data_IF_341177181779
#
_entry.id   IF_341177181779
#
_cell.length_a   1.000
_cell.length_b   1.000
_cell.length_c   1.000
_cell.angle_alpha   90.00
_cell.angle_beta   90.00
_cell.angle_gamma   90.00
#
_symmetry.space_group_name_H-M   'P 1'
#
loop_
_entity.id
_entity.type
_entity.pdbx_description
1 polymer ?
#
# COMPACT_ATOMS: atom_id res chain seq x y z
N UNK A 1 -4.16 31.20 26.03
CA UNK A 1 -3.53 30.05 25.58
C UNK A 1 -2.67 30.53 24.17
N UNK A 2 -1.69 31.80 24.18
CA UNK A 2 -1.41 32.42 22.68
C UNK A 2 -0.56 31.08 22.09
N UNK A 3 -1.11 31.18 20.76
CA UNK A 3 -0.59 30.15 19.73
C UNK A 3 0.74 31.05 19.12
N UNK A 4 1.71 30.12 18.81
CA UNK A 4 2.97 30.59 18.75
C UNK A 4 3.01 30.11 16.95
N UNK A 5 2.95 31.11 16.42
CA UNK A 5 3.01 30.92 14.70
C UNK A 5 4.40 30.20 14.00
N UNK A 6 4.28 29.65 12.89
CA UNK A 6 5.26 28.84 12.35
C UNK A 6 6.77 29.62 12.02
N UNK A 7 6.26 31.10 11.80
CA UNK A 7 7.63 31.73 11.59
C UNK A 7 8.68 31.56 12.76
N UNK A 8 8.60 31.34 13.39
CA UNK A 8 10.17 31.14 14.97
C UNK A 8 10.36 30.28 14.57
N UNK A 9 10.28 29.35 13.67
CA UNK A 9 11.33 28.11 13.58
C UNK A 9 11.80 28.48 12.30
N UNK A 10 11.38 29.28 11.44
CA UNK A 10 12.35 29.53 10.15
C UNK A 10 13.81 30.50 10.48
N UNK A 11 13.69 31.44 11.43
CA UNK A 11 14.50 32.51 11.68
C UNK A 11 15.55 31.59 12.63
N UNK A 12 15.14 30.40 13.92
CA UNK A 12 16.32 29.69 14.63
C UNK A 12 16.99 28.85 13.57
N UNK A 13 16.67 28.04 12.80
CA UNK A 13 17.12 27.87 11.60
C UNK A 13 17.99 28.15 10.56
N UNK A 14 17.85 29.69 10.42
CA UNK A 14 18.32 30.93 9.67
C UNK A 14 20.07 31.24 10.55
N UNK A 15 19.32 31.36 11.74
CA UNK A 15 20.47 31.77 12.74
C UNK A 15 21.69 30.84 12.77
N UNK A 16 21.22 29.85 12.76
CA UNK A 16 22.57 28.16 12.56
C UNK A 16 22.80 28.10 11.68
N UNK A 17 22.57 28.83 10.58
CA UNK A 17 23.72 28.90 9.16
C UNK A 17 24.45 29.67 9.06
N UNK A 18 24.04 31.07 9.75
CA UNK A 18 25.06 32.49 9.86
C UNK A 18 26.06 32.07 10.96
N UNK A 19 25.82 31.28 11.88
CA UNK A 19 26.88 30.65 13.09
C UNK A 19 28.01 29.75 12.59
N UNK A 20 27.50 29.34 11.41
CA UNK A 20 28.74 28.43 10.33
C UNK A 20 29.50 29.44 9.54
N UNK A 21 28.36 29.89 9.14
CA UNK A 21 29.37 31.13 7.73
C UNK A 21 30.21 32.14 9.06
N UNK A 22 30.53 32.05 10.18
CA UNK A 22 31.40 32.93 10.28
C UNK A 22 32.33 31.84 11.53
N UNK A 23 31.97 30.97 11.82
CA UNK A 23 33.43 30.54 11.85
C UNK A 23 34.03 29.61 10.88
N UNK A 24 33.77 29.86 9.64
CA UNK A 24 34.62 29.84 8.16
C UNK A 24 35.36 30.44 8.10
N UNK A 25 35.22 32.44 8.39
CA UNK A 25 36.09 33.12 8.22
C UNK A 25 37.22 33.34 9.18
N UNK A 26 37.41 32.50 10.81
CA UNK A 26 38.60 32.88 11.84
C UNK A 26 39.71 32.18 11.12
N UNK A 27 39.16 30.71 9.38
CA UNK A 27 40.39 30.11 9.50
C UNK A 27 41.35 30.27 8.26
N UNK A 28 41.51 31.93 8.26
CA UNK A 28 42.24 32.36 7.35
C UNK A 28 43.64 33.05 8.08
N UNK A 29 44.69 32.09 8.38
CA UNK A 29 45.81 32.46 8.87
C UNK A 29 46.55 31.57 9.64
N UNK A 30 46.27 30.24 9.72
CA UNK A 30 47.21 29.06 10.55
C UNK A 30 47.66 27.94 9.27
N UNK A 31 49.33 28.00 10.05
CA UNK A 31 50.30 27.30 8.35
C UNK A 31 50.27 25.39 8.55
N UNK A 32 50.68 24.83 7.27
CA UNK A 32 50.40 23.99 6.74
C UNK A 32 50.47 22.62 7.12
N UNK A 33 50.80 22.77 9.17
CA UNK A 33 51.25 21.27 9.66
C UNK A 33 50.30 20.44 10.28
N UNK A 34 49.14 21.34 10.09
CA UNK A 34 47.86 21.36 10.82
C UNK A 34 46.46 20.23 10.14
N UNK A 35 46.74 20.78 8.67
CA UNK A 35 45.97 20.30 7.66
C UNK A 35 45.63 18.65 7.37
N UNK A 36 46.69 17.72 7.45
CA UNK A 36 47.10 16.49 7.72
C UNK A 36 46.07 15.48 8.54
N UNK A 37 45.84 16.30 9.41
CA UNK A 37 44.96 15.33 11.01
C UNK A 37 43.42 15.62 10.36
N UNK A 38 42.94 16.10 9.90
CA UNK A 38 41.78 16.86 9.27
C UNK A 38 41.42 16.08 8.36
N UNK A 39 41.94 15.83 7.23
CA UNK A 39 41.72 14.71 6.03
C UNK A 39 41.13 13.60 6.13
N UNK A 40 41.84 13.23 7.45
CA UNK A 40 41.28 11.87 8.52
C UNK A 40 39.82 11.52 9.03
N UNK A 41 39.06 13.07 9.18
CA UNK A 41 38.15 12.80 9.54
C UNK A 41 36.95 13.68 8.99
N UNK A 42 37.43 13.69 7.80
CA UNK A 42 36.56 14.39 6.55
C UNK A 42 35.82 13.11 5.56
N UNK A 43 36.64 12.28 5.81
CA UNK A 43 36.25 11.31 4.88
C UNK A 43 34.94 10.19 5.69
N UNK A 44 33.88 10.62 6.42
CA UNK A 44 32.51 10.20 6.98
C UNK A 44 31.45 11.17 6.74
N UNK A 45 31.20 12.39 6.14
CA UNK A 45 30.12 12.80 5.34
C UNK A 45 31.26 13.64 4.42
N UNK A 46 30.70 13.28 3.08
CA UNK A 46 31.29 12.99 1.89
C UNK A 46 30.46 12.22 0.33
N UNK A 47 29.20 11.96 0.77
CA UNK A 47 28.77 12.00 -0.88
C UNK A 47 26.90 13.05 -1.00
N UNK A 48 27.02 14.01 -0.66
CA UNK A 48 26.20 15.07 -1.62
C UNK A 48 26.28 16.31 -1.51
N UNK A 49 27.44 16.58 -2.56
CA UNK A 49 27.08 17.84 -3.53
C UNK A 49 27.82 17.26 -4.92
N UNK A 50 27.10 17.18 -6.05
CA UNK A 50 27.66 17.62 -6.60
C UNK A 50 25.90 17.18 -7.77
N UNK A 51 25.28 18.14 -8.50
CA UNK A 51 24.43 18.31 -9.48
C UNK A 51 22.96 19.78 -8.44
N UNK A 52 23.51 20.73 -8.35
CA UNK A 52 22.45 22.03 -8.28
C UNK A 52 23.00 22.52 -9.93
N UNK A 53 21.92 22.48 -10.57
CA UNK A 53 21.88 23.12 -11.86
C UNK A 53 21.12 22.68 -13.55
N UNK A 54 19.47 22.16 -12.72
CA UNK A 54 18.21 21.99 -14.09
C UNK A 54 17.56 21.17 -12.79
N UNK A 55 16.54 22.37 -12.52
CA UNK A 55 15.17 21.76 -12.13
C UNK A 55 14.18 22.36 -12.79
N UNK A 56 13.82 21.55 -13.56
CA UNK A 56 12.44 21.94 -14.47
C UNK A 56 11.16 22.76 -14.12
N UNK A 57 11.38 23.66 -15.23
CA UNK A 57 9.64 24.70 -15.23
C UNK A 57 8.78 22.82 -15.72
N UNK A 58 8.27 22.30 -15.10
CA UNK A 58 7.07 21.40 -15.35
C UNK A 58 6.92 20.74 -13.89
N UNK A 59 5.47 21.53 -13.36
CA UNK A 59 5.87 20.94 -11.71
C UNK A 59 4.11 21.42 -11.10
N UNK A 60 3.32 22.35 -12.03
CA UNK A 60 1.80 22.32 -11.68
C UNK A 60 0.86 22.22 -12.43
N UNK A 61 1.05 21.01 -13.87
CA UNK A 61 -0.52 20.41 -14.29
C UNK A 61 -0.51 18.61 -14.00
N UNK A 62 0.57 18.29 -12.92
CA UNK A 62 0.51 17.12 -12.93
C UNK A 62 -0.29 16.46 -11.63
N UNK A 63 -1.03 17.38 -10.90
CA UNK A 63 -1.24 17.43 -9.07
C UNK A 63 -2.75 17.59 -9.02
N UNK A 64 -3.40 18.45 -10.03
CA UNK A 64 -4.93 18.35 -10.00
C UNK A 64 -5.73 17.95 -11.53
N UNK A 65 -5.26 16.69 -10.73
CA UNK A 65 -6.30 15.41 -12.41
C UNK A 65 -6.36 14.61 -11.35
N UNK A 66 -7.06 14.69 -10.41
CA UNK A 66 -7.71 13.73 -9.84
C UNK A 66 -8.97 14.41 -8.50
N UNK A 67 -9.20 15.10 -8.56
CA UNK A 67 -10.02 16.01 -7.99
C UNK A 67 -10.92 17.02 -8.32
N UNK A 68 -11.29 16.61 -9.66
CA UNK A 68 -13.04 16.47 -10.12
C UNK A 68 -13.86 15.36 -10.03
N UNK A 69 -14.10 15.47 -8.77
CA UNK A 69 -15.50 14.48 -8.76
C UNK A 69 -16.81 14.53 -9.77
N UNK A 70 -16.54 14.13 -10.69
CA UNK A 70 -18.37 13.10 -11.44
C UNK A 70 -17.25 12.14 -10.77
N UNK A 71 -18.69 11.57 -9.74
CA UNK A 71 -18.79 10.19 -8.99
C UNK A 71 -18.86 9.24 -10.35
N UNK A 72 -17.63 8.68 -10.24
CA UNK A 72 -17.56 8.00 -11.23
C UNK A 72 -18.18 6.68 -11.35
N UNK A 73 -18.89 6.63 -12.12
CA UNK A 73 -20.18 5.89 -12.55
C UNK A 73 -19.45 4.06 -12.90
N UNK A 74 -18.18 4.03 -12.79
CA UNK A 74 -17.67 2.64 -12.75
C UNK A 74 -18.01 2.16 -11.63
N UNK A 75 -18.94 0.85 -12.08
CA UNK A 75 -19.44 -0.31 -11.22
C UNK A 75 -18.31 -1.59 -11.77
N UNK A 76 -17.72 -1.71 -10.11
CA UNK A 76 -16.76 -3.07 -10.41
C UNK A 76 -17.44 -4.58 -10.43
N UNK A 77 -18.23 -5.12 -10.84
CA UNK A 77 -18.76 -5.95 -10.55
C UNK A 77 -18.25 -7.31 -11.90
N UNK A 78 -17.01 -7.12 -12.58
CA UNK A 78 -16.73 -8.67 -13.11
C UNK A 78 -16.01 -9.41 -12.31
N UNK A 79 -16.47 -10.84 -12.68
CA UNK A 79 -16.28 -11.62 -12.43
C UNK A 79 -14.58 -12.02 -12.04
N UNK A 80 -14.00 -12.14 -10.97
CA UNK A 80 -12.56 -12.24 -11.67
C UNK A 80 -11.63 -14.20 -10.65
N UNK A 81 -12.06 -14.78 -11.78
CA UNK A 81 -11.38 -16.03 -11.00
C UNK A 81 -9.74 -16.20 -10.67
N UNK A 82 -9.37 -15.21 -11.33
CA UNK A 82 -7.71 -15.18 -10.95
C UNK A 82 -7.52 -14.93 -8.98
N UNK A 83 -8.72 -13.46 -9.00
CA UNK A 83 -8.60 -13.29 -7.34
C UNK A 83 -9.62 -14.25 -6.85
N UNK A 84 -9.53 -15.22 -6.76
CA UNK A 84 -10.45 -16.24 -5.87
C UNK A 84 -9.49 -17.18 -5.18
N UNK A 85 -8.82 -16.40 -4.20
CA UNK A 85 -8.03 -17.47 -3.46
C UNK A 85 -8.82 -18.65 -2.54
N UNK A 86 -7.87 -19.98 -2.70
CA UNK A 86 -8.82 -21.35 -1.64
C UNK A 86 -8.93 -20.58 -0.52
N UNK A 87 -10.23 -19.97 -0.21
CA UNK A 87 -10.62 -19.80 1.10
C UNK A 87 -11.00 -20.35 1.93
N UNK A 88 -10.59 -21.44 2.59
CA UNK A 88 -10.67 -22.38 3.55
C UNK A 88 -12.39 -21.96 3.95
N UNK A 89 -13.38 -23.16 4.20
CA UNK A 89 -14.24 -22.56 4.98
C UNK A 89 -14.31 -23.08 6.32
N UNK A 90 -14.66 -22.16 7.33
CA UNK A 90 -14.00 -22.54 8.48
C UNK A 90 -14.12 -23.55 8.93
N UNK A 91 -13.41 -24.30 9.78
CA UNK A 91 -12.95 -26.01 9.70
C UNK A 91 -12.02 -26.79 8.94
N UNK A 92 -12.35 -26.10 7.24
CA UNK A 92 -11.36 -26.89 6.56
C UNK A 92 -10.23 -26.65 5.98
N UNK A 93 -9.49 -26.05 6.85
CA UNK A 93 -8.13 -25.60 6.91
C UNK A 93 -7.05 -26.39 6.71
N UNK A 94 -7.04 -27.64 7.12
CA UNK A 94 -6.49 -28.85 6.86
C UNK A 94 -6.98 -29.78 5.97
N UNK A 95 -7.99 -29.72 5.54
CA UNK A 95 -8.39 -30.83 4.16
C UNK A 95 -8.14 -29.73 3.04
N UNK A 96 -8.17 -28.34 2.86
CA UNK A 96 -7.53 -27.56 1.74
C UNK A 96 -5.63 -27.77 2.21
N UNK A 97 -5.40 -27.51 3.16
CA UNK A 97 -3.78 -27.78 3.05
C UNK A 97 -3.09 -28.89 2.66
N UNK A 98 -3.72 -30.42 3.00
CA UNK A 98 -3.84 -31.06 2.18
C UNK A 98 -4.25 -31.90 0.86
N UNK A 99 -4.77 -31.02 0.26
CA UNK A 99 -5.08 -30.60 -1.26
C UNK A 99 -4.37 -30.01 -2.07
N UNK A 100 -3.79 -28.72 -1.59
CA UNK A 100 -2.51 -28.33 -2.38
C UNK A 100 -1.31 -28.67 -2.11
N UNK A 101 -1.13 -29.58 -0.93
CA UNK A 101 0.31 -30.75 -0.74
C UNK A 101 0.25 -31.34 -1.86
N UNK A 102 -0.74 -32.15 -2.11
CA UNK A 102 -1.05 -33.38 -2.93
C UNK A 102 -1.24 -32.61 -4.42
N UNK A 103 -1.45 -31.32 -4.66
CA UNK A 103 -1.03 -30.76 -6.22
C UNK A 103 -0.29 -30.71 -6.49
N UNK A 104 0.68 -29.73 -5.37
CA UNK A 104 2.60 -29.47 -4.93
C UNK A 104 3.14 -30.55 -5.62
N UNK A 105 2.59 -32.09 -4.99
CA UNK A 105 3.64 -33.38 -5.29
C UNK A 105 3.33 -33.54 -7.08
N UNK A 106 2.27 -33.58 -7.78
CA UNK A 106 1.95 -34.09 -8.80
C UNK A 106 1.87 -32.78 -9.67
N UNK A 107 2.39 -31.57 -9.62
CA UNK A 107 2.44 -30.40 -10.72
C UNK A 107 3.20 -29.37 -9.67
N UNK A 108 4.69 -29.50 -9.53
CA UNK A 108 5.30 -29.03 -8.21
C UNK A 108 5.53 -27.62 -8.64
N UNK A 109 4.80 -26.95 -10.02
CA UNK A 109 4.47 -25.57 -11.12
C UNK A 109 3.32 -24.71 -10.90
N UNK A 110 2.68 -25.99 -9.97
CA UNK A 110 0.66 -25.57 -9.99
C UNK A 110 0.87 -24.02 -9.39
N UNK A 111 0.58 -23.17 -10.54
CA UNK A 111 0.48 -21.49 -9.96
C UNK A 111 -0.61 -21.48 -8.53
N UNK A 112 -1.58 -21.86 -8.56
CA UNK A 112 -2.40 -21.58 -7.92
C UNK A 112 -2.14 -22.33 -6.47
N UNK A 113 -1.91 -23.19 -6.28
CA UNK A 113 -1.34 -24.38 -5.86
C UNK A 113 0.62 -23.10 -4.96
N UNK A 114 0.88 -23.19 -5.14
CA UNK A 114 2.15 -22.36 -4.90
C UNK A 114 1.47 -20.72 -4.29
N UNK A 115 1.04 -20.05 -5.12
CA UNK A 115 0.43 -18.84 -4.60
C UNK A 115 -0.40 -19.17 -2.90
N UNK A 116 -1.53 -20.11 -3.34
CA UNK A 116 -1.89 -20.43 -1.99
C UNK A 116 -0.73 -20.94 -0.85
N UNK A 117 0.15 -21.96 -0.70
CA UNK A 117 1.03 -22.26 0.22
C UNK A 117 1.75 -20.45 0.84
N UNK A 118 2.30 -20.23 0.28
CA UNK A 118 2.82 -18.93 -0.16
C UNK A 118 2.16 -18.00 0.31
N UNK A 119 0.59 -17.15 0.53
CA UNK A 119 -0.16 -16.46 1.42
C UNK A 119 -0.11 -17.74 2.71
N UNK A 120 -0.49 -18.47 2.67
CA UNK A 120 -0.10 -19.66 4.39
C UNK A 120 1.00 -18.85 5.01
N UNK A 121 1.86 -19.01 4.55
CA UNK A 121 3.62 -19.03 5.10
C UNK A 121 3.68 -17.46 5.53
N UNK A 122 2.83 -16.52 4.71
CA UNK A 122 3.12 -15.09 5.07
C UNK A 122 2.12 -15.12 6.74
N UNK A 123 1.13 -15.59 6.28
CA UNK A 123 -0.12 -15.58 7.69
C UNK A 123 0.84 -16.31 8.82
N UNK A 124 1.34 -17.26 8.45
CA UNK A 124 2.06 -17.54 9.43
C UNK A 124 3.49 -16.89 10.04
N UNK A 125 3.99 -15.96 9.02
CA UNK A 125 5.26 -15.30 9.89
C UNK A 125 6.60 -16.17 8.99
N UNK A 126 6.06 -17.23 8.20
CA UNK A 126 7.05 -17.51 7.12
C UNK A 126 7.55 -16.89 6.56
N UNK A 127 8.02 -15.73 6.03
CA UNK A 127 8.23 -14.75 5.02
C UNK A 127 9.11 -15.34 3.91
N UNK A 128 10.26 -15.67 4.09
CA UNK A 128 11.30 -16.44 3.31
C UNK A 128 10.59 -17.74 2.18
N UNK A 129 9.47 -18.39 3.42
CA UNK A 129 9.19 -19.42 2.50
C UNK A 129 7.80 -18.73 1.76
N UNK A 130 7.47 -17.71 2.24
CA UNK A 130 6.16 -17.16 1.32
C UNK A 130 7.08 -16.37 0.20
N UNK A 131 7.99 -16.26 0.07
CA UNK A 131 8.53 -15.26 -1.79
C UNK A 131 9.15 -15.85 -2.25
N UNK A 132 10.01 -17.40 -1.52
CA UNK A 132 10.00 -18.25 -2.42
C UNK A 132 8.68 -18.77 -3.47
N UNK A 133 7.52 -19.50 -2.48
CA UNK A 133 6.59 -19.52 -3.37
C UNK A 133 6.34 -18.87 -4.71
N UNK A 134 5.88 -17.51 -3.90
CA UNK A 134 5.59 -16.35 -4.78
C UNK A 134 6.31 -16.54 -6.19
N UNK A 135 7.82 -16.72 -5.99
CA UNK A 135 8.64 -16.10 -6.31
C UNK A 135 8.70 -17.50 -8.31
N UNK A 136 8.46 -18.42 -7.49
CA UNK A 136 7.97 -19.56 -8.36
C UNK A 136 6.88 -19.59 -9.00
N UNK A 137 5.36 -19.20 -8.29
CA UNK A 137 4.16 -18.98 -9.34
C UNK A 137 4.55 -17.81 -9.98
N UNK A 138 5.13 -16.48 -9.91
CA UNK A 138 5.37 -15.86 -10.46
C UNK A 138 6.42 -16.11 -11.41
N UNK A 139 7.56 -17.05 -11.83
CA UNK A 139 8.00 -17.70 -13.04
C UNK A 139 6.81 -18.61 -13.60
N UNK A 140 6.67 -19.81 -12.69
CA UNK A 140 5.28 -20.31 -13.84
C UNK A 140 4.16 -19.35 -14.65
N UNK A 141 4.18 -18.18 -14.20
CA UNK A 141 3.24 -17.69 -14.75
C UNK A 141 3.35 -16.80 -15.74
N UNK A 142 4.41 -17.00 -16.28
CA UNK A 142 5.24 -16.10 -17.51
C UNK A 142 3.93 -15.88 -18.54
N UNK A 143 3.55 -16.59 -18.99
CA UNK A 143 2.71 -16.66 -20.30
C UNK A 143 1.62 -16.83 -20.17
N UNK A 144 0.99 -16.66 -18.94
CA UNK A 144 -0.63 -16.80 -18.45
C UNK A 144 -0.81 -15.66 -17.53
N UNK A 145 -0.93 -14.36 -18.16
CA UNK A 145 -1.96 -13.30 -17.24
C UNK A 145 -2.31 -13.15 -16.15
N UNK A 146 -3.85 -14.29 -16.66
CA UNK A 146 -4.76 -14.50 -15.66
C UNK A 146 -4.14 -15.13 -14.53
N UNK A 147 -3.08 -15.93 -14.56
CA UNK A 147 -2.55 -16.86 -13.68
C UNK A 147 -1.43 -15.60 -12.84
N UNK A 148 -0.77 -14.64 -13.55
CA UNK A 148 -0.26 -13.64 -12.98
C UNK A 148 -0.93 -12.56 -12.32
N UNK A 149 -1.89 -12.55 -12.73
CA UNK A 149 -2.92 -11.58 -11.50
C UNK A 149 -3.57 -12.62 -10.34
N UNK A 150 -3.42 -13.94 -10.45
CA UNK A 150 -3.81 -14.85 -9.16
C UNK A 150 -2.75 -14.65 -8.17
N UNK A 151 -1.34 -14.33 -8.73
CA UNK A 151 -0.32 -14.53 -7.77
C UNK A 151 -0.23 -13.53 -6.82
N UNK A 152 -0.24 -12.05 -8.09
CA UNK A 152 -0.20 -10.56 -7.74
C UNK A 152 -0.83 -9.97 -6.52
N UNK A 153 -2.49 -10.84 -7.22
CA UNK A 153 -3.38 -10.55 -6.05
C UNK A 153 -3.69 -11.19 -4.71
N UNK A 154 -2.53 -12.19 -4.83
CA UNK A 154 -2.66 -13.25 -3.54
C UNK A 154 -1.10 -12.53 -2.74
N UNK A 155 -0.37 -12.03 -3.65
CA UNK A 155 0.84 -11.69 -2.61
C UNK A 155 0.21 -10.25 -2.59
N UNK A 156 -0.64 -9.22 -2.87
CA UNK A 156 -0.73 -8.29 -2.34
C UNK A 156 -1.55 -8.14 -1.19
N UNK A 157 -2.08 -9.13 -1.10
CA UNK A 157 -2.91 -9.65 0.38
C UNK A 157 -2.08 -10.06 1.78
N UNK A 158 -1.40 -10.54 0.89
CA UNK A 158 0.19 -11.13 2.07
C UNK A 158 0.72 -9.53 2.58
N UNK A 159 1.41 -8.81 1.79
CA UNK A 159 2.09 -7.65 1.87
C UNK A 159 1.01 -6.77 2.41
N UNK A 160 -0.29 -6.66 2.38
CA UNK A 160 -1.61 -5.86 3.26
C UNK A 160 -1.32 -6.45 5.09
N UNK A 161 -1.54 -8.08 4.61
CA UNK A 161 -1.22 -8.08 6.19
C UNK A 161 -0.01 -7.63 7.18
N UNK A 162 1.09 -8.39 6.78
CA UNK A 162 2.47 -8.18 7.18
C UNK A 162 2.54 -6.56 7.23
N UNK A 163 1.35 -5.40 6.64
CA UNK A 163 1.61 -3.95 6.74
C UNK A 163 2.55 -3.17 5.67
N UNK A 164 2.87 -3.74 4.42
CA UNK A 164 3.34 -3.12 3.45
C UNK A 164 2.09 -3.01 2.39
N UNK A 165 1.37 -1.97 2.98
CA UNK A 165 0.21 -1.09 1.84
C UNK A 165 0.53 -0.72 0.91
N UNK A 166 1.93 -0.02 0.48
CA UNK A 166 2.24 0.10 -0.22
C UNK A 166 2.74 -0.82 -1.61
N UNK A 167 2.95 -1.84 -1.24
CA UNK A 167 3.26 -3.19 -1.92
C UNK A 167 2.28 -3.88 -2.12
N UNK A 168 1.08 -4.48 -1.14
CA UNK A 168 0.00 -4.44 -1.69
C UNK A 168 -0.92 -3.45 -2.93
N UNK A 169 -1.08 -2.44 -2.70
CA UNK A 169 -1.24 -1.47 -4.00
C UNK A 169 -0.75 -1.73 -5.25
N UNK A 170 0.93 -1.76 -4.91
CA UNK A 170 1.59 -1.96 -6.62
C UNK A 170 1.22 -3.42 -7.05
N UNK A 171 1.10 -4.50 -6.41
CA UNK A 171 0.73 -5.62 -6.41
C UNK A 171 -1.22 -5.32 -7.27
N UNK A 172 -2.02 -5.27 -6.19
CA UNK A 172 -3.21 -5.12 -6.79
C UNK A 172 -3.61 -4.52 -7.84
N UNK A 173 -2.63 -3.09 -8.14
CA UNK A 173 -2.71 -2.43 -9.35
C UNK A 173 -2.43 -3.02 -10.35
N UNK A 174 -1.51 -3.85 -10.86
CA UNK A 174 -0.65 -4.87 -11.72
C UNK A 174 -2.13 -5.96 -11.75
N UNK A 175 -1.96 -6.68 -10.69
CA UNK A 175 -3.55 -7.88 -10.93
C UNK A 175 -5.02 -6.93 -11.65
N UNK A 176 -5.50 -5.94 -11.01
CA UNK A 176 -6.32 -4.83 -11.88
C UNK A 176 -5.89 -4.76 -13.38
N UNK A 177 -5.04 -4.31 -13.45
CA UNK A 177 -4.17 -3.94 -15.02
C UNK A 177 -4.39 -5.61 -15.95
N UNK A 178 -4.31 -6.58 -15.46
CA UNK A 178 -3.74 -8.02 -16.38
C UNK A 178 -5.45 -8.71 -16.85
N UNK A 179 -6.47 -7.92 -15.63
CA UNK A 179 -7.70 -8.46 -15.36
C UNK A 179 -8.17 -7.30 -16.94
N UNK A 180 -8.13 -5.97 -17.44
CA UNK A 180 -8.24 -5.32 -18.37
C UNK A 180 -9.63 -4.93 -18.05
N UNK A 181 -10.48 -4.93 -17.25
CA UNK A 181 -11.79 -4.77 -16.57
C UNK A 181 -11.98 -4.28 -15.16
N UNK A 182 -13.02 -4.10 -14.79
CA UNK A 182 -13.46 -3.49 -13.57
C UNK A 182 -13.71 -4.90 -12.42
N UNK A 183 -12.48 -5.49 -12.15
CA UNK A 183 -12.86 -6.46 -11.04
C UNK A 183 -13.60 -6.36 -9.47
N UNK A 184 -14.37 -6.92 -9.11
CA UNK A 184 -15.57 -6.79 -7.96
C UNK A 184 -14.20 -6.52 -6.65
N UNK A 185 -13.38 -6.75 -6.74
CA UNK A 185 -12.30 -7.08 -5.54
C UNK A 185 -11.64 -5.21 -5.13
N UNK A 186 -11.85 -4.98 -6.15
CA UNK A 186 -10.71 -3.49 -6.43
C UNK A 186 -11.35 -2.54 -5.28
N UNK A 187 -12.43 -2.27 -5.10
CA UNK A 187 -12.80 -1.05 -4.72
C UNK A 187 -12.83 -1.32 -3.15
N UNK A 188 -13.28 -2.03 -2.75
CA UNK A 188 -12.81 -2.74 -1.10
C UNK A 188 -11.61 -3.07 -0.70
N UNK A 189 -10.41 -3.35 -1.32
CA UNK A 189 -9.12 -3.29 -1.09
C UNK A 189 -8.23 -2.54 -1.33
N UNK A 190 -8.76 -1.40 -2.29
CA UNK A 190 -8.07 0.30 -2.32
C UNK A 190 -8.84 0.78 -1.10
N UNK A 191 -10.19 1.18 -0.76
CA UNK A 191 -10.68 1.29 0.41
C UNK A 191 -10.15 1.19 1.76
N UNK A 192 -9.76 -0.22 2.18
CA UNK A 192 -8.99 -0.74 3.37
C UNK A 192 -7.31 -0.07 3.68
N UNK A 193 -6.93 -0.36 2.16
CA UNK A 193 -5.33 0.27 1.68
C UNK A 193 -5.32 1.74 2.05
N UNK A 194 -6.09 2.04 1.75
CA UNK A 194 -5.97 4.03 1.82
C UNK A 194 -6.25 4.31 3.39
N UNK A 195 -7.46 3.51 4.15
CA UNK A 195 -7.75 3.08 5.60
C UNK A 195 -6.45 3.28 6.35
N UNK A 196 -5.84 2.10 5.89
CA UNK A 196 -4.20 1.53 6.86
C UNK A 196 -3.60 2.83 6.26
N UNK A 197 -3.55 3.35 5.36
CA UNK A 197 -2.37 5.05 4.92
C UNK A 197 -2.67 5.71 5.78
N UNK A 198 -3.97 5.92 6.26
CA UNK A 198 -4.60 7.23 7.25
C UNK A 198 -4.89 8.14 6.44
N UNK A 199 -5.43 7.72 4.82
CA UNK A 199 -5.49 8.86 3.82
C UNK A 199 -7.25 8.26 3.85
N UNK A 200 -7.69 9.05 4.31
CA UNK A 200 -9.63 9.21 4.77
C UNK A 200 -10.45 9.32 3.80
N UNK A 201 -10.09 10.50 3.00
CA UNK A 201 -10.46 10.96 1.69
C UNK A 201 -10.45 9.68 0.58
N UNK A 202 -9.88 9.26 0.34
CA UNK A 202 -9.51 8.22 -0.74
C UNK A 202 -10.33 6.85 -0.60
N UNK A 203 -9.91 6.24 1.11
CA UNK A 203 -10.48 5.33 1.86
C UNK A 203 -12.49 5.48 1.63
N UNK A 204 -12.84 6.76 2.09
CA UNK A 204 -14.12 7.03 2.23
C UNK A 204 -14.37 6.78 0.44
N UNK A 205 -14.17 7.74 -0.53
CA UNK A 205 -14.50 7.63 -1.83
C UNK A 205 -14.20 6.30 -2.90
N UNK A 206 -13.28 5.39 -2.48
CA UNK A 206 -13.27 3.81 -2.71
C UNK A 206 -14.43 3.07 -2.06
N UNK A 207 -14.73 3.22 -0.72
CA UNK A 207 -15.63 2.58 0.04
C UNK A 207 -17.14 3.12 -0.55
N UNK A 208 -17.38 4.14 -1.10
CA UNK A 208 -18.62 4.54 -2.23
C UNK A 208 -18.74 4.24 -2.96
N UNK A 209 -17.69 3.71 -4.03
CA UNK A 209 -17.21 3.07 -5.17
C UNK A 209 -17.63 1.57 -4.75
N UNK A 210 -17.17 0.71 -3.61
CA UNK A 210 -17.74 -0.24 -3.07
C UNK A 210 -19.37 -0.48 -2.96
N UNK A 211 -19.92 0.22 -2.24
CA UNK A 211 -21.43 0.03 -1.82
C UNK A 211 -21.96 0.40 -3.55
N UNK A 212 -21.84 1.38 -4.31
CA UNK A 212 -22.26 1.39 -5.49
C UNK A 212 -22.24 0.04 -6.51
N UNK A 213 -21.06 -0.50 -5.78
CA UNK A 213 -20.83 -1.67 -6.94
C UNK A 213 -21.68 -2.72 -6.39
N UNK A 214 -21.86 -3.07 -4.95
CA UNK A 214 -22.58 -4.40 -4.36
C UNK A 214 -22.60 -3.78 -3.10
N UNK A 215 -24.25 -3.33 -3.19
CA UNK A 215 -25.09 -3.03 -2.23
C UNK A 215 -24.90 -3.71 -0.61
N UNK A 216 -24.18 -4.63 -0.41
CA UNK A 216 -23.96 -5.24 0.42
C UNK A 216 -23.06 -4.89 1.89
N UNK A 217 -22.20 -4.18 0.85
CA UNK A 217 -21.23 -3.21 1.69
C UNK A 217 -22.25 -2.19 2.37
N UNK A 218 -22.67 -1.44 2.18
CA UNK A 218 -23.51 -0.75 2.81
C UNK A 218 -23.93 -1.02 3.94
N UNK A 219 -24.31 -2.23 3.94
CA UNK A 219 -25.08 -3.27 5.26
C UNK A 219 -24.13 -3.42 5.90
N UNK A 220 -23.86 -3.78 7.51
CA UNK A 220 -23.09 -4.08 8.13
C UNK A 220 -23.15 -5.79 8.46
N UNK A 221 -23.82 -6.24 8.01
CA UNK A 221 -24.62 -7.89 8.13
C UNK A 221 -23.68 -8.54 6.54
N UNK A 222 -24.12 -7.79 5.81
CA UNK A 222 -23.49 -7.76 4.51
C UNK A 222 -22.31 -7.65 4.31
N UNK A 223 -21.30 -6.96 4.64
CA UNK A 223 -19.93 -6.18 4.99
C UNK A 223 -19.36 -8.00 5.99
N UNK A 224 -19.92 -8.29 7.08
CA UNK A 224 -19.56 -9.30 7.49
C UNK A 224 -19.42 -10.21 7.17
N UNK A 225 -20.56 -10.68 6.33
CA UNK A 225 -20.71 -11.86 5.92
C UNK A 225 -19.78 -12.16 4.32
N UNK A 226 -19.61 -10.74 3.59
CA UNK A 226 -18.65 -10.69 2.47
C UNK A 226 -17.15 -10.95 2.63
N UNK A 227 -16.73 -10.62 4.17
CA UNK A 227 -15.15 -10.51 4.99
C UNK A 227 -15.28 -11.81 6.14
N UNK A 228 -16.25 -12.65 5.90
CA UNK A 228 -16.33 -13.90 6.82
C UNK A 228 -15.04 -14.48 7.20
N UNK A 229 -14.03 -14.43 6.07
CA UNK A 229 -12.27 -15.35 5.70
C UNK A 229 -11.46 -14.37 6.67
N UNK A 230 -11.63 -13.16 6.45
CA UNK A 230 -10.75 -12.13 6.63
C UNK A 230 -9.83 -12.43 8.20
N UNK A 231 -9.09 -12.01 8.11
CA UNK A 231 -8.45 -11.82 10.04
C UNK A 231 -8.94 -10.97 10.55
N UNK A 232 -8.74 -11.63 11.87
CA UNK A 232 -8.94 -10.14 12.71
C UNK A 232 -9.16 -8.95 12.46
N UNK A 233 -7.65 -8.18 12.50
CA UNK A 233 -6.82 -7.11 11.92
C UNK A 233 -7.58 -6.42 10.90
N UNK A 234 -7.65 -7.39 10.09
CA UNK A 234 -8.47 -6.98 8.11
C UNK A 234 -9.98 -6.71 8.93
N UNK A 235 -10.37 -6.97 9.17
CA UNK A 235 -12.19 -6.92 10.20
C UNK A 235 -12.13 -5.75 10.91
N UNK A 236 -11.12 -5.38 12.15
CA UNK A 236 -10.96 -4.12 12.47
C UNK A 236 -10.76 -3.28 11.91
N UNK A 237 -10.12 -3.02 10.68
CA UNK A 237 -9.86 -2.01 10.35
C UNK A 237 -10.91 -1.50 9.15
N UNK A 238 -11.58 -2.94 8.60
CA UNK A 238 -13.04 -2.75 7.92
C UNK A 238 -14.27 -1.86 8.41
N UNK A 239 -14.67 -2.65 9.83
CA UNK A 239 -15.16 -2.01 10.56
C UNK A 239 -14.83 -0.35 10.75
N UNK A 240 -13.43 0.05 11.26
CA UNK A 240 -13.59 1.42 11.96
C UNK A 240 -13.85 2.40 10.77
N UNK A 241 -13.00 1.46 9.11
CA UNK A 241 -13.67 2.37 8.22
C UNK A 241 -15.37 2.20 8.07
N UNK A 242 -15.80 1.52 8.02
CA UNK A 242 -17.29 1.38 7.90
C UNK A 242 -17.94 2.16 8.78
N UNK A 243 -17.87 2.41 9.95
CA UNK A 243 -18.46 3.58 11.14
C UNK A 243 -18.23 4.97 10.29
N UNK A 244 -16.56 5.07 9.84
CA UNK A 244 -16.19 6.57 9.53
C UNK A 244 -17.40 7.24 8.03
N UNK A 245 -17.52 6.09 7.68
CA UNK A 245 -18.21 5.98 6.55
C UNK A 245 -19.98 6.29 6.42
N UNK A 246 -20.71 5.60 7.64
CA UNK A 246 -21.75 5.63 8.13
C UNK A 246 -22.05 7.20 8.62
N UNK A 247 -20.59 7.76 9.30
CA UNK A 247 -20.85 9.06 10.17
C UNK A 247 -20.68 10.02 9.27
N UNK A 248 -20.09 9.83 7.81
CA UNK A 248 -19.85 10.97 6.97
C UNK A 248 -21.27 10.91 6.09
N UNK A 249 -22.02 10.18 5.98
CA UNK A 249 -23.57 10.12 5.37
C UNK A 249 -24.66 10.36 6.04
N UNK A 250 -24.31 10.64 7.94
CA UNK A 250 -25.37 11.07 8.41
C UNK A 250 -25.05 12.70 8.46
N UNK A 251 -23.70 13.25 8.27
CA UNK A 251 -23.52 14.63 8.30
C UNK A 251 -24.18 14.82 7.31
N UNK A 252 -23.87 14.06 5.97
CA UNK A 252 -24.24 15.28 4.95
C UNK A 252 -25.83 14.87 4.72
N UNK A 253 -26.90 14.48 5.07
CA UNK A 253 -28.24 14.66 5.13
C UNK A 253 -28.70 15.62 6.59
N UNK A 254 -27.90 15.81 7.32
CA UNK A 254 -27.92 16.47 8.29
C UNK A 254 -27.66 18.37 7.98
N UNK A 255 -26.47 18.69 6.91
CA UNK A 255 -26.12 19.61 6.25
C UNK A 255 -26.83 19.59 5.06
N UNK A 256 -28.11 19.37 4.66
CA UNK A 256 -29.25 19.37 3.46
C UNK A 256 -30.40 19.83 3.69
N UNK A 257 -30.88 20.15 4.87
CA UNK A 257 -31.51 20.39 5.98
C UNK A 257 -31.97 21.97 6.68
#
# INVERSE_FOLDING_TARGET
MTYRSPAVKLEAALARIDRFRCQLTELKGKSMGSVRLWVARLMFCGSLVMFASSVAVAGDVGVKAAADSTASTVVYRDRDPAAMGYQARPGQKNKLRNAVRRTLQKDPQNVAALSQRAYWHAESGEIEAAQRDYEAAIAASADNPANRARVLWSRGWSHYGQGDVPGALADWSQAERLHGGHPFWVPYTYAVAYWTLGDRDRALAWYDVAVASRSAWGDEGGMKDLTRHWNDREKEQLLALFAAWQDSRSEATASAH
#
